data_IF_068827445338
#
_entry.id   IF_068827445338
#
_cell.length_a   1.000
_cell.length_b   1.000
_cell.length_c   1.000
_cell.angle_alpha   90.00
_cell.angle_beta   90.00
_cell.angle_gamma   90.00
#
_symmetry.space_group_name_H-M   'P 1'
#
loop_
_entity.id
_entity.type
_entity.pdbx_description
1 polymer ?
#
# COMPACT_ATOMS: atom_id res chain seq x y z
N UNK A 1 10.28 -12.12 -2.86
CA UNK A 1 8.68 -11.26 -2.48
C UNK A 1 8.27 -12.05 -1.03
N UNK A 2 8.03 -10.96 0.13
CA UNK A 2 7.74 -11.85 1.05
C UNK A 2 5.99 -11.79 1.48
N UNK A 3 5.65 -13.23 1.55
CA UNK A 3 4.06 -13.36 1.97
C UNK A 3 3.33 -11.65 2.90
N UNK A 4 3.66 -10.95 3.55
CA UNK A 4 3.43 -10.04 4.40
C UNK A 4 3.41 -8.68 3.08
N UNK A 5 4.35 -8.34 2.26
CA UNK A 5 4.58 -7.19 1.60
C UNK A 5 3.36 -7.37 0.53
N UNK A 6 3.12 -8.47 0.04
CA UNK A 6 2.00 -9.24 -0.96
C UNK A 6 0.90 -9.23 -0.27
N UNK A 7 0.56 -9.48 0.73
CA UNK A 7 -0.94 -9.14 1.28
C UNK A 7 -1.00 -7.75 1.90
N UNK A 8 -0.10 -7.20 2.38
CA UNK A 8 -0.09 -5.49 2.72
C UNK A 8 -0.61 -5.11 0.78
N UNK A 9 0.37 -4.98 -0.09
CA UNK A 9 -0.06 -4.44 -1.28
C UNK A 9 -1.73 -4.91 -2.17
N UNK A 10 -2.19 -6.43 -1.77
CA UNK A 10 -3.22 -6.60 -2.24
C UNK A 10 -4.46 -6.05 -1.59
N UNK A 11 -4.25 -5.58 -0.04
CA UNK A 11 -5.84 -5.06 0.65
C UNK A 11 -5.64 -3.52 0.11
N UNK A 12 -4.16 -2.99 -0.26
CA UNK A 12 -4.29 -1.66 -0.87
C UNK A 12 -5.32 -1.51 -2.38
N UNK A 13 -4.62 -2.51 -2.76
CA UNK A 13 -5.41 -2.24 -4.12
C UNK A 13 -6.80 -2.58 -4.19
N UNK A 14 -7.24 -3.55 -3.05
CA UNK A 14 -8.84 -3.53 -3.35
C UNK A 14 -10.11 -3.15 -2.63
N UNK A 15 -8.93 -2.01 -2.00
CA UNK A 15 -9.35 -0.77 -1.46
C UNK A 15 -9.06 0.17 -2.36
N UNK A 16 -8.42 0.31 -3.01
CA UNK A 16 -7.76 1.78 -4.73
C UNK A 16 -8.87 1.40 -5.63
N UNK A 17 -9.36 -0.14 -5.70
CA UNK A 17 -10.34 -0.53 -6.88
C UNK A 17 -11.93 0.16 -6.48
N UNK A 18 -11.79 0.73 -5.17
CA UNK A 18 -12.97 1.23 -4.82
C UNK A 18 -13.35 2.55 -5.56
N UNK A 19 -12.02 3.03 -4.69
CA UNK A 19 -11.61 4.76 -5.20
C UNK A 19 -9.72 4.94 -4.55
N UNK A 20 -9.42 5.93 -5.34
CA UNK A 20 -8.03 6.12 -4.73
C UNK A 20 -7.91 6.90 -3.79
N UNK A 21 -9.00 7.10 -3.03
CA UNK A 21 -9.01 7.61 -1.54
C UNK A 21 -9.06 6.86 -0.52
N UNK A 22 -10.16 5.50 -0.73
CA UNK A 22 -10.17 4.52 -0.16
C UNK A 22 -8.76 3.74 -0.07
N UNK A 23 -7.75 4.03 -1.19
CA UNK A 23 -6.63 2.87 -1.13
C UNK A 23 -5.49 3.97 -0.72
N UNK A 24 -5.62 5.17 -0.67
CA UNK A 24 -4.59 6.35 0.19
C UNK A 24 -5.08 6.29 1.60
N UNK A 25 -6.32 6.27 2.40
CA UNK A 25 -6.42 6.10 3.32
C UNK A 25 -6.24 4.52 4.04
N UNK A 26 -6.23 3.56 3.46
CA UNK A 26 -5.86 2.31 3.75
C UNK A 26 -4.16 1.72 3.71
N UNK A 27 -3.52 2.70 2.77
CA UNK A 27 -2.19 3.03 2.62
C UNK A 27 -1.17 3.53 4.04
N UNK A 28 -2.08 5.05 4.94
CA UNK A 28 -1.81 5.48 5.60
C UNK A 28 -1.64 4.47 6.89
N UNK A 29 -3.27 3.97 6.99
CA UNK A 29 -3.43 2.89 8.27
C UNK A 29 -2.20 2.13 7.97
N UNK A 30 -1.76 1.31 7.49
CA UNK A 30 -0.92 0.47 7.52
C UNK A 30 0.64 1.23 7.56
N UNK A 31 1.15 2.10 7.58
CA UNK A 31 2.53 2.80 7.27
C UNK A 31 2.25 3.93 8.82
N UNK A 32 1.14 4.39 8.87
CA UNK A 32 1.39 5.54 10.75
C UNK A 32 1.95 4.28 11.74
N UNK A 33 1.85 2.69 11.16
CA UNK A 33 2.48 2.67 13.04
C UNK A 33 4.06 2.01 12.26
N UNK A 34 5.01 1.68 13.22
CA UNK A 34 6.13 1.15 12.89
C UNK A 34 6.25 -0.35 12.73
N UNK A 35 5.26 -0.83 12.85
CA UNK A 35 4.83 -2.29 12.97
C UNK A 35 5.15 -2.81 11.26
N UNK A 36 4.56 -2.31 10.33
CA UNK A 36 4.82 -2.20 9.12
C UNK A 36 5.79 -1.65 8.09
N UNK A 37 6.52 -0.89 8.86
CA UNK A 37 7.77 0.08 8.22
C UNK A 37 8.30 -0.32 7.22
N UNK A 38 9.12 -1.55 8.01
CA UNK A 38 10.08 -2.54 7.34
C UNK A 38 9.44 -3.07 5.63
N UNK A 39 8.20 -3.20 5.59
CA UNK A 39 7.85 -3.49 4.23
C UNK A 39 6.97 -2.20 3.06
N UNK A 40 7.30 -0.94 3.73
CA UNK A 40 6.94 -0.22 2.74
C UNK A 40 7.49 -0.01 1.33
N UNK A 41 9.04 0.14 1.24
CA UNK A 41 9.32 0.16 -0.19
C UNK A 41 9.25 -0.77 -0.84
N UNK A 42 9.31 -2.43 -0.24
CA UNK A 42 8.70 -3.48 -1.35
C UNK A 42 7.14 -3.08 -1.50
N UNK A 43 6.08 -2.82 -0.89
CA UNK A 43 4.69 -2.38 -0.86
C UNK A 43 4.44 -1.22 -2.15
N UNK A 44 5.78 -0.24 -1.56
CA UNK A 44 5.68 0.55 -2.92
C UNK A 44 5.81 0.40 -4.26
N UNK A 45 7.03 -0.84 -4.34
CA UNK A 45 7.51 -1.10 -5.76
C UNK A 45 6.22 -1.96 -6.17
N UNK A 46 5.35 -2.89 -5.81
CA UNK A 46 4.27 -3.79 -5.91
C UNK A 46 3.60 -2.52 -6.68
N UNK A 47 3.08 -1.14 -5.92
CA UNK A 47 1.82 -0.81 -6.27
C UNK A 47 2.49 0.48 -7.47
N UNK A 48 3.47 0.68 -7.23
CA UNK A 48 3.46 1.55 -8.81
C UNK A 48 4.10 0.14 -9.93
N UNK A 49 4.38 -0.78 -9.43
CA UNK A 49 4.33 -2.01 -10.62
C UNK A 49 3.16 -2.11 -11.99
N UNK A 50 2.10 -2.14 -10.20
CA UNK A 50 0.49 -2.53 -11.02
C UNK A 50 -0.05 -1.54 -11.23
N UNK A 51 0.36 -0.01 -11.48
CA UNK A 51 0.04 1.13 -12.02
C UNK A 51 -1.21 1.78 -10.65
N UNK A 52 -0.54 1.41 -9.15
CA UNK A 52 -1.37 2.31 -8.01
C UNK A 52 -0.54 3.27 -7.48
N UNK A 53 0.44 4.16 -8.75
CA UNK A 53 1.66 4.84 -8.02
C UNK A 53 0.26 6.24 -7.04
N UNK A 54 -0.40 6.44 -7.80
CA UNK A 54 -1.52 7.46 -7.15
C UNK A 54 -2.07 7.04 -5.61
N UNK A 55 -2.15 6.21 -4.83
CA UNK A 55 -2.61 5.85 -3.82
C UNK A 55 -1.44 5.55 -2.96
N UNK A 56 -0.03 5.96 -3.24
CA UNK A 56 1.19 6.33 -2.35
C UNK A 56 1.21 7.20 -1.88
N UNK A 57 1.05 7.51 -0.80
CA UNK A 57 1.24 8.82 0.28
C UNK A 57 1.91 9.24 0.90
N UNK A 58 2.45 10.05 1.07
CA UNK A 58 3.77 10.56 2.13
C UNK A 58 2.37 11.49 2.88
N UNK A 59 3.11 10.47 4.45
CA UNK A 59 2.00 11.84 5.66
C UNK A 59 2.90 13.17 5.42
#
# INVERSE_FOLDING_TARGET
MNDMTTFIARRIMEEADKSTEAGQKKYRAYFRTRLYKKWKDEVDTILKTDGYDEVIVED
#
